data_IF_600602693059
#
_entry.id   IF_600602693059
#
_cell.length_a   1.000
_cell.length_b   1.000
_cell.length_c   1.000
_cell.angle_alpha   90.00
_cell.angle_beta   90.00
_cell.angle_gamma   90.00
#
_symmetry.space_group_name_H-M   'P 1'
#
loop_
_entity.id
_entity.type
_entity.pdbx_description
1 polymer ?
#
# COMPACT_ATOMS: atom_id res chain seq x y z
N UNK A 1 48.26 39.72 6.07
CA UNK A 1 48.76 40.23 4.14
C UNK A 1 48.49 39.16 2.81
N UNK A 2 48.20 39.35 2.34
CA UNK A 2 47.28 40.00 1.16
C UNK A 2 46.63 39.19 0.10
N UNK A 3 45.50 39.88 -0.31
CA UNK A 3 45.28 39.31 -1.77
C UNK A 3 45.70 39.90 -2.64
N UNK A 4 45.14 39.71 -4.12
CA UNK A 4 45.07 38.52 -4.98
C UNK A 4 45.47 38.61 -6.54
N UNK A 5 45.28 37.87 -7.49
CA UNK A 5 44.35 37.94 -8.31
C UNK A 5 43.64 37.14 -9.04
N UNK A 6 42.16 37.43 -9.81
CA UNK A 6 41.52 36.50 -10.50
C UNK A 6 42.03 35.81 -12.30
N UNK A 7 41.64 35.39 -12.37
CA UNK A 7 41.59 34.74 -13.67
C UNK A 7 40.95 33.23 -14.08
N UNK A 8 40.26 33.03 -15.38
CA UNK A 8 39.36 32.67 -15.84
C UNK A 8 40.05 31.33 -16.32
N UNK A 9 39.07 30.61 -16.81
CA UNK A 9 38.89 29.64 -18.09
C UNK A 9 38.19 27.73 -17.29
N UNK A 10 37.05 28.20 -17.01
CA UNK A 10 36.59 26.22 -17.44
C UNK A 10 35.94 26.26 -18.99
N UNK A 11 37.32 25.29 -19.48
CA UNK A 11 36.56 24.66 -20.65
C UNK A 11 35.52 24.12 -21.01
N UNK A 12 34.29 24.54 -21.10
CA UNK A 12 33.77 23.92 -22.33
C UNK A 12 32.58 22.76 -22.15
N UNK A 13 31.42 23.14 -21.92
CA UNK A 13 30.21 22.30 -22.65
C UNK A 13 29.79 21.35 -22.52
N UNK A 14 28.53 21.26 -22.08
CA UNK A 14 28.36 19.86 -21.96
C UNK A 14 26.31 19.53 -22.08
N UNK A 15 25.60 20.86 -22.82
CA UNK A 15 24.44 21.19 -22.47
C UNK A 15 23.99 19.60 -23.48
N UNK A 16 23.08 19.48 -22.82
CA UNK A 16 22.23 18.27 -23.69
C UNK A 16 21.20 18.26 -24.83
N UNK A 17 21.58 18.57 -26.00
CA UNK A 17 21.34 18.63 -26.85
C UNK A 17 19.46 17.53 -27.17
N UNK A 18 18.63 18.31 -27.02
CA UNK A 18 17.42 17.99 -26.63
C UNK A 18 17.08 17.90 -28.85
N UNK A 19 17.22 16.44 -28.94
CA UNK A 19 16.70 16.67 -30.41
C UNK A 19 16.19 17.33 -31.28
N UNK A 20 16.53 18.17 -32.00
CA UNK A 20 15.56 19.31 -33.25
C UNK A 20 14.26 18.74 -33.50
N UNK A 21 14.13 17.67 -33.87
CA UNK A 21 12.83 16.81 -34.23
C UNK A 21 11.58 16.44 -33.42
N UNK A 22 12.37 16.85 -32.22
CA UNK A 22 10.80 16.84 -31.24
C UNK A 22 10.45 18.05 -30.41
N UNK A 23 11.30 19.11 -30.02
CA UNK A 23 10.39 20.19 -29.94
C UNK A 23 9.90 20.99 -31.13
N UNK A 24 10.66 20.62 -32.63
CA UNK A 24 10.03 21.06 -34.16
C UNK A 24 8.48 20.15 -34.22
N UNK A 25 8.23 19.24 -33.63
CA UNK A 25 6.79 18.51 -33.50
C UNK A 25 5.51 18.87 -32.45
N UNK A 26 6.90 19.43 -31.42
CA UNK A 26 5.53 19.99 -30.42
C UNK A 26 5.32 21.11 -30.58
N UNK A 27 5.95 22.30 -31.18
CA UNK A 27 5.84 23.50 -31.50
C UNK A 27 4.22 23.56 -32.73
N UNK A 28 4.99 22.59 -33.89
CA UNK A 28 3.72 22.35 -35.03
C UNK A 28 2.47 21.88 -34.23
N UNK A 29 2.43 20.94 -33.45
CA UNK A 29 1.37 20.22 -32.56
C UNK A 29 0.69 21.59 -31.67
N UNK A 30 1.40 22.43 -31.35
CA UNK A 30 0.52 23.60 -30.56
C UNK A 30 -0.15 24.74 -31.41
N UNK A 31 0.60 24.99 -32.81
CA UNK A 31 0.30 26.24 -33.91
C UNK A 31 -1.09 25.22 -34.84
N UNK A 32 -1.26 24.15 -34.59
CA UNK A 32 -1.98 23.10 -34.99
C UNK A 32 -3.44 23.14 -34.82
N UNK A 33 -3.26 22.96 -32.92
CA UNK A 33 -4.36 22.86 -32.18
C UNK A 33 -5.13 24.52 -31.77
N UNK A 34 -4.64 25.90 -32.48
CA UNK A 34 -4.89 26.81 -32.64
C UNK A 34 -6.17 26.96 -34.04
N UNK A 35 -5.90 26.03 -34.78
CA UNK A 35 -6.44 26.32 -35.73
C UNK A 35 -7.95 25.23 -36.13
N UNK A 36 -6.99 23.72 -35.85
CA UNK A 36 -8.57 22.86 -36.27
C UNK A 36 -8.49 21.83 -34.51
N UNK A 37 -9.33 21.55 -33.90
CA UNK A 37 -9.35 21.03 -32.62
C UNK A 37 -9.16 19.62 -33.20
N UNK A 38 -10.05 19.26 -34.02
CA UNK A 38 -10.62 17.95 -34.33
C UNK A 38 -9.21 17.14 -35.00
N UNK A 39 -8.63 17.85 -35.27
CA UNK A 39 -7.39 16.67 -35.86
C UNK A 39 -6.24 16.62 -35.22
N UNK A 40 -6.34 17.44 -33.97
CA UNK A 40 -4.97 17.26 -32.55
C UNK A 40 -5.92 16.01 -31.89
N UNK A 41 -7.28 16.28 -31.60
CA UNK A 41 -7.97 15.23 -30.41
C UNK A 41 -8.06 14.00 -31.62
N UNK A 42 -8.32 13.60 -33.36
CA UNK A 42 -7.96 12.66 -33.85
C UNK A 42 -6.21 11.90 -33.83
N UNK A 43 -5.81 12.56 -33.66
CA UNK A 43 -4.07 12.39 -33.87
C UNK A 43 -3.65 11.79 -32.18
N UNK A 44 -4.09 12.42 -31.26
CA UNK A 44 -4.33 11.77 -29.55
C UNK A 44 -5.04 11.11 -29.41
N UNK A 45 -6.23 10.35 -30.07
CA UNK A 45 -7.03 9.19 -29.85
C UNK A 45 -5.97 8.16 -30.79
N UNK A 46 -5.42 8.14 -31.95
CA UNK A 46 -4.37 7.35 -32.79
C UNK A 46 -3.17 7.00 -31.89
N UNK A 47 -2.81 8.08 -31.35
CA UNK A 47 -1.25 7.34 -30.25
C UNK A 47 -2.20 6.64 -29.30
N UNK A 48 -3.00 6.84 -28.67
CA UNK A 48 -3.43 6.12 -27.27
C UNK A 48 -3.89 4.91 -28.10
N UNK A 49 -4.26 4.61 -29.13
CA UNK A 49 -4.72 3.71 -29.34
C UNK A 49 -3.81 2.84 -29.92
N UNK A 50 -2.59 3.41 -30.52
CA UNK A 50 -1.57 2.16 -30.91
C UNK A 50 -0.77 2.03 -29.61
N UNK A 51 -0.33 2.95 -28.00
CA UNK A 51 0.16 2.68 -27.06
C UNK A 51 -0.36 1.46 -26.38
N UNK A 52 -2.33 1.34 -26.16
CA UNK A 52 -2.75 0.64 -26.27
C UNK A 52 -2.88 -0.82 -26.80
N UNK A 53 -2.36 -0.71 -28.25
CA UNK A 53 -2.53 -1.88 -29.34
C UNK A 53 -0.83 -2.26 -28.68
N UNK A 54 0.39 -1.43 -28.66
CA UNK A 54 1.70 -2.01 -28.45
C UNK A 54 1.92 -2.63 -26.93
N UNK A 55 1.03 -2.34 -25.77
CA UNK A 55 0.51 -2.67 -24.46
C UNK A 55 0.30 -4.45 -24.80
N UNK A 56 -0.40 -4.38 -25.75
CA UNK A 56 -1.35 -6.13 -25.78
C UNK A 56 -0.62 -6.60 -26.80
N UNK A 57 0.80 -6.31 -27.55
CA UNK A 57 1.36 -7.36 -28.43
C UNK A 57 2.76 -7.78 -27.95
N UNK A 58 2.76 -9.28 -27.63
CA UNK A 58 3.49 -9.80 -27.10
C UNK A 58 5.07 -9.87 -28.23
N UNK A 59 5.92 -9.02 -27.60
CA UNK A 59 7.28 -8.73 -28.38
C UNK A 59 8.41 -9.54 -27.45
N UNK A 60 9.48 -9.61 -28.36
CA UNK A 60 10.90 -9.76 -27.86
C UNK A 60 11.36 -9.83 -26.59
N UNK A 61 11.22 -8.47 -26.03
CA UNK A 61 11.32 -8.06 -24.80
C UNK A 61 9.90 -7.49 -24.34
N UNK A 62 8.81 -7.88 -24.80
CA UNK A 62 7.58 -7.90 -23.71
C UNK A 62 7.33 -9.25 -23.90
N UNK A 63 7.17 -10.55 -22.80
CA UNK A 63 6.69 -11.91 -23.33
C UNK A 63 5.26 -11.36 -21.99
N UNK A 64 3.96 -11.09 -22.13
CA UNK A 64 3.20 -10.97 -21.60
C UNK A 64 2.46 -12.41 -21.46
N UNK A 65 2.91 -12.54 -19.85
CA UNK A 65 2.25 -14.10 -19.83
C UNK A 65 0.87 -14.05 -19.51
N UNK A 66 0.19 -14.42 -19.69
CA UNK A 66 -1.37 -14.49 -19.05
C UNK A 66 -1.25 -15.44 -18.42
N UNK A 67 -2.12 -15.06 -17.02
CA UNK A 67 -2.45 -16.46 -16.15
C UNK A 67 -3.87 -16.96 -16.03
N UNK A 68 -3.81 -18.21 -16.67
CA UNK A 68 -5.01 -18.86 -17.37
C UNK A 68 -5.38 -19.79 -16.15
N UNK A 69 -4.74 -19.81 -14.70
CA UNK A 69 -5.52 -20.66 -14.24
C UNK A 69 -6.56 -19.85 -12.95
N UNK A 70 -7.45 -20.54 -12.51
CA UNK A 70 -8.74 -19.48 -11.26
C UNK A 70 -7.50 -19.36 -10.26
N UNK A 71 -7.96 -18.41 -9.53
CA UNK A 71 -7.43 -17.82 -8.41
C UNK A 71 -6.84 -19.12 -7.46
N UNK A 72 -8.06 -19.89 -7.28
CA UNK A 72 -8.32 -21.00 -6.37
C UNK A 72 -6.93 -22.05 -6.89
N UNK A 73 -6.89 -22.18 -8.07
CA UNK A 73 -5.94 -22.85 -8.52
C UNK A 73 -4.57 -22.50 -8.30
N UNK A 74 -4.02 -21.17 -8.42
CA UNK A 74 -2.93 -20.28 -8.03
C UNK A 74 -2.96 -20.10 -6.44
N UNK A 75 -3.61 -19.73 -5.64
CA UNK A 75 -3.24 -20.27 -4.52
C UNK A 75 -3.28 -21.52 -3.92
N UNK A 76 -3.76 -22.52 -4.48
CA UNK A 76 -3.20 -24.03 -3.98
C UNK A 76 -2.05 -24.71 -4.48
N UNK A 77 -1.88 -24.36 -5.88
CA UNK A 77 -0.09 -24.47 -6.37
C UNK A 77 1.19 -23.90 -6.21
N UNK A 78 0.89 -22.69 -6.10
CA UNK A 78 1.86 -21.67 -5.43
C UNK A 78 1.75 -21.03 -4.40
N UNK A 79 1.15 -20.38 -3.48
CA UNK A 79 0.96 -19.82 -2.51
C UNK A 79 2.00 -20.20 -1.82
N UNK A 80 2.67 -21.32 -1.20
CA UNK A 80 3.62 -21.24 -0.21
C UNK A 80 5.35 -21.30 -0.68
N UNK A 81 5.20 -21.43 -2.19
CA UNK A 81 6.44 -21.11 -2.91
C UNK A 81 6.68 -19.42 -2.89
N UNK A 82 5.51 -18.77 -3.23
CA UNK A 82 5.63 -17.32 -3.46
C UNK A 82 5.60 -16.55 -1.84
N UNK A 83 4.94 -17.17 -0.99
CA UNK A 83 5.41 -16.94 0.45
C UNK A 83 6.53 -17.17 1.25
N UNK A 84 7.32 -17.96 0.53
CA UNK A 84 8.32 -18.24 1.16
C UNK A 84 9.46 -17.36 0.57
N UNK A 85 9.08 -17.36 -0.77
CA UNK A 85 9.73 -16.07 -1.81
C UNK A 85 9.82 -14.39 -1.03
N UNK A 86 8.39 -14.25 -0.70
CA UNK A 86 7.86 -12.90 -0.35
C UNK A 86 8.66 -12.28 1.28
N UNK A 87 8.98 -13.84 2.18
CA UNK A 87 9.15 -13.71 2.98
C UNK A 87 10.94 -13.22 3.30
N UNK A 88 11.89 -14.19 1.86
CA UNK A 88 12.84 -14.00 1.45
C UNK A 88 12.66 -12.50 1.64
N UNK A 89 12.49 -12.08 0.38
CA UNK A 89 12.89 -10.72 -0.08
C UNK A 89 12.00 -9.43 1.11
N UNK A 90 11.22 -9.74 2.12
CA UNK A 90 11.12 -9.09 3.09
C UNK A 90 11.82 -9.07 4.24
N UNK A 91 12.91 -10.07 4.25
CA UNK A 91 13.98 -10.60 5.32
C UNK A 91 15.23 -9.36 4.60
N UNK A 92 15.54 -9.78 3.28
CA UNK A 92 17.00 -9.79 2.72
C UNK A 92 17.06 -8.59 2.00
N UNK A 93 15.79 -7.72 1.51
CA UNK A 93 15.86 -7.15 0.35
C UNK A 93 15.87 -5.79 0.69
N UNK A 94 16.64 -4.52 0.86
CA UNK A 94 16.13 -3.21 0.85
C UNK A 94 14.93 -1.95 0.76
N UNK A 95 14.88 -2.77 -0.67
CA UNK A 95 13.40 -2.30 -1.40
C UNK A 95 12.70 -2.52 -0.90
N UNK A 96 12.11 -4.07 -0.72
CA UNK A 96 10.90 -4.48 0.15
C UNK A 96 10.80 -4.25 1.20
N UNK A 97 11.93 -4.23 2.38
CA UNK A 97 11.72 -3.57 3.92
C UNK A 97 11.51 -2.29 3.27
N UNK A 98 11.73 -1.33 3.06
CA UNK A 98 11.85 0.33 2.70
C UNK A 98 10.10 0.47 2.19
N UNK A 99 9.45 -0.56 1.40
CA UNK A 99 8.47 -0.27 0.81
C UNK A 99 7.02 -0.69 1.81
N UNK A 100 7.14 -2.03 2.49
CA UNK A 100 6.64 -2.25 3.52
C UNK A 100 6.62 -0.87 4.69
N UNK A 101 7.53 -0.93 5.20
CA UNK A 101 8.07 -0.21 6.24
C UNK A 101 7.29 1.42 5.49
N UNK A 102 6.93 1.40 4.45
CA UNK A 102 6.17 2.48 4.09
C UNK A 102 4.73 2.60 4.33
N UNK A 103 4.49 1.35 3.77
CA UNK A 103 2.94 0.73 3.66
C UNK A 103 2.60 1.16 5.14
N UNK A 104 3.13 0.22 5.78
CA UNK A 104 2.62 0.46 7.44
C UNK A 104 2.58 1.80 8.25
N UNK A 105 3.68 2.77 7.81
CA UNK A 105 3.42 3.86 8.15
C UNK A 105 2.21 4.37 7.17
N UNK A 106 1.87 4.08 6.38
CA UNK A 106 1.07 4.76 5.71
C UNK A 106 -0.20 4.47 5.88
N UNK A 107 -0.30 3.16 6.14
CA UNK A 107 -1.59 2.78 6.32
C UNK A 107 -2.31 2.69 7.98
N UNK A 108 -1.00 2.09 8.67
CA UNK A 108 -1.80 2.24 10.32
C UNK A 108 -1.27 3.76 10.99
N UNK A 109 -0.20 4.39 10.22
CA UNK A 109 0.27 5.29 11.29
C UNK A 109 0.78 5.20 12.24
N UNK A 110 1.43 5.60 13.16
CA UNK A 110 1.71 5.97 14.95
C UNK A 110 0.75 5.61 15.23
N UNK A 111 -0.45 5.88 15.66
CA UNK A 111 -1.46 5.65 16.67
C UNK A 111 -2.69 4.57 15.90
N UNK A 112 -2.08 3.84 15.31
CA UNK A 112 -2.91 2.93 14.79
C UNK A 112 -4.32 3.89 14.10
N UNK A 113 -5.03 2.78 13.32
CA UNK A 113 -6.31 3.35 12.38
C UNK A 113 -7.02 4.27 13.53
N UNK A 114 -7.24 5.14 13.50
CA UNK A 114 -8.19 5.90 14.32
C UNK A 114 -9.70 5.49 14.29
N UNK A 115 -10.43 5.20 15.24
CA UNK A 115 -11.86 4.91 14.79
C UNK A 115 -12.32 6.15 15.84
N UNK A 116 -13.89 6.57 15.60
CA UNK A 116 -14.20 7.78 16.07
C UNK A 116 -15.80 7.17 15.73
N UNK A 117 -16.43 6.91 17.20
CA UNK A 117 -17.52 6.17 16.95
C UNK A 117 -18.89 7.02 16.87
N UNK A 118 -19.77 7.16 16.20
CA UNK A 118 -21.19 8.16 15.90
C UNK A 118 -22.16 6.96 16.32
N UNK A 119 -22.40 6.82 17.21
CA UNK A 119 -23.93 5.89 18.19
C UNK A 119 -25.26 7.11 17.50
N UNK A 120 -26.14 6.46 17.06
CA UNK A 120 -27.25 7.33 16.62
C UNK A 120 -28.42 6.67 17.37
N UNK A 121 -29.08 7.39 18.35
CA UNK A 121 -30.04 7.36 18.99
C UNK A 121 -31.49 6.53 18.14
N UNK A 122 -32.85 6.49 18.47
CA UNK A 122 -33.59 5.47 17.73
C UNK A 122 -34.49 6.95 17.01
N UNK A 123 -34.38 8.52 17.66
CA UNK A 123 -35.18 9.73 17.11
C UNK A 123 -33.72 10.24 16.28
N UNK A 124 -32.82 10.16 16.26
CA UNK A 124 -31.70 10.69 15.34
C UNK A 124 -31.14 11.16 15.41
N UNK A 125 -31.14 11.42 16.98
CA UNK A 125 -29.60 12.53 17.64
C UNK A 125 -28.82 11.70 17.91
N UNK A 126 -27.31 12.24 17.74
CA UNK A 126 -26.22 10.96 17.99
C UNK A 126 -26.12 11.44 19.70
N UNK A 127 -25.97 10.21 20.47
CA UNK A 127 -25.36 9.76 21.39
C UNK A 127 -24.59 10.37 21.79
N UNK A 128 -23.95 11.01 22.11
CA UNK A 128 -22.70 12.06 22.42
C UNK A 128 -21.67 11.56 23.43
N UNK A 129 -22.75 11.16 24.72
CA UNK A 129 -22.40 10.72 25.70
C UNK A 129 -22.23 8.94 25.71
N UNK A 130 -22.63 8.23 24.92
CA UNK A 130 -22.49 6.96 24.67
C UNK A 130 -21.10 6.68 23.53
N UNK A 131 -20.94 7.57 22.84
CA UNK A 131 -19.75 8.42 22.18
C UNK A 131 -18.69 8.26 22.44
N UNK A 132 -18.90 9.02 23.95
CA UNK A 132 -18.12 8.86 24.79
C UNK A 132 -17.11 8.26 25.37
N UNK A 133 -17.96 7.29 26.55
CA UNK A 133 -18.30 5.95 26.76
C UNK A 133 -17.26 4.81 25.90
N UNK A 134 -17.58 5.06 24.90
CA UNK A 134 -16.58 3.70 23.85
C UNK A 134 -15.71 4.47 23.23
N UNK A 135 -15.41 5.58 23.03
CA UNK A 135 -13.75 6.21 23.04
C UNK A 135 -13.15 5.52 24.50
N UNK A 136 -13.44 5.79 25.34
CA UNK A 136 -12.71 5.84 26.67
C UNK A 136 -12.36 4.24 26.87
N UNK A 137 -13.34 3.36 26.62
CA UNK A 137 -12.86 1.72 26.15
C UNK A 137 -12.50 1.69 25.63
N UNK A 138 -12.62 2.20 24.35
CA UNK A 138 -11.76 1.43 23.28
C UNK A 138 -10.35 2.07 23.24
N UNK A 139 -10.11 2.90 23.66
CA UNK A 139 -8.49 3.37 24.33
C UNK A 139 -7.91 2.99 25.29
N UNK A 140 -8.53 2.45 26.39
CA UNK A 140 -8.30 1.87 27.08
C UNK A 140 -7.36 0.40 26.84
N UNK A 141 -8.62 -0.52 25.90
CA UNK A 141 -8.63 -1.17 25.47
C UNK A 141 -7.41 -1.81 24.65
N UNK A 142 -7.37 -0.80 23.61
CA UNK A 142 -6.01 -0.79 22.98
C UNK A 142 -5.09 -0.75 23.41
N UNK A 143 -4.65 -0.53 24.84
CA UNK A 143 -3.31 -0.97 25.68
C UNK A 143 -2.75 -2.42 25.41
N UNK A 144 -4.11 -3.10 25.40
CA UNK A 144 -4.06 -4.70 25.47
C UNK A 144 -4.86 -5.13 24.79
N UNK A 145 -4.79 -5.15 23.50
CA UNK A 145 -6.24 -5.75 22.67
C UNK A 145 -6.53 -7.17 22.79
N UNK A 146 -5.30 -8.12 22.59
CA UNK A 146 -4.44 -9.42 22.62
C UNK A 146 -4.47 -10.70 23.62
N UNK A 147 -4.69 -11.62 23.10
CA UNK A 147 -4.89 -12.82 24.37
C UNK A 147 -3.44 -13.07 25.41
N UNK A 148 -3.02 -12.87 24.69
CA UNK A 148 -1.21 -12.72 25.81
C UNK A 148 -0.89 -11.56 25.92
N UNK A 149 -1.43 -10.17 25.48
CA UNK A 149 -1.18 -9.01 26.17
C UNK A 149 0.26 -8.42 25.92
N UNK A 150 0.64 -8.86 24.93
CA UNK A 150 2.04 -8.22 24.41
C UNK A 150 2.12 -7.40 23.34
N UNK A 151 0.98 -7.14 22.98
CA UNK A 151 1.15 -5.86 21.75
C UNK A 151 0.09 -4.83 22.60
N UNK A 152 0.39 -3.77 21.67
CA UNK A 152 -0.42 -2.63 21.61
C UNK A 152 -1.28 -2.74 20.73
N UNK A 153 -2.62 -2.18 20.06
CA UNK A 153 -3.19 -2.41 18.89
C UNK A 153 -2.78 -1.58 18.03
N UNK A 154 -1.76 -0.58 18.01
CA UNK A 154 -1.28 0.14 16.64
C UNK A 154 -0.18 -0.95 16.61
N UNK A 155 0.47 -1.71 17.52
CA UNK A 155 1.50 -2.94 16.94
C UNK A 155 1.06 -4.01 16.45
N UNK A 156 -0.39 -4.54 16.75
CA UNK A 156 -0.76 -5.97 16.12
C UNK A 156 -1.32 -5.44 15.20
N UNK A 157 -2.05 -3.88 14.45
CA UNK A 157 -2.37 -3.43 13.51
C UNK A 157 -1.39 -3.79 12.54
N UNK A 158 0.09 -3.07 12.70
CA UNK A 158 1.05 -3.33 12.02
C UNK A 158 1.72 -4.52 11.35
N UNK A 159 1.48 -5.30 12.39
CA UNK A 159 2.16 -6.60 12.58
C UNK A 159 0.95 -7.26 11.56
N UNK A 160 -0.29 -7.53 11.91
CA UNK A 160 -1.51 -7.92 10.94
C UNK A 160 -0.84 -7.50 9.38
N UNK A 161 -0.78 -6.36 8.93
CA UNK A 161 -0.76 -5.37 8.11
C UNK A 161 0.23 -6.08 7.28
N UNK A 162 1.97 -6.36 8.00
CA UNK A 162 2.45 -6.50 7.16
C UNK A 162 2.61 -8.17 6.85
N UNK A 163 1.80 -8.81 7.53
CA UNK A 163 1.81 -10.19 7.52
C UNK A 163 0.75 -10.28 5.85
N UNK A 164 -0.24 -9.72 6.18
CA UNK A 164 -1.09 -9.54 5.10
C UNK A 164 -0.18 -8.77 3.45
N UNK A 165 0.41 -7.74 3.03
CA UNK A 165 1.49 -7.10 2.26
C UNK A 165 2.25 -8.20 2.10
N UNK A 166 2.57 -9.10 2.94
CA UNK A 166 4.09 -10.06 2.76
C UNK A 166 3.12 -11.84 2.47
N UNK A 167 2.27 -12.25 3.00
CA UNK A 167 1.65 -13.54 2.91
C UNK A 167 0.95 -13.25 2.25
N UNK A 168 -0.08 -12.20 1.76
CA UNK A 168 -1.38 -11.90 1.12
C UNK A 168 -2.49 -12.28 2.01
N UNK A 169 -2.27 -12.88 3.26
CA UNK A 169 -3.42 -13.49 3.75
C UNK A 169 -3.02 -13.15 5.59
N UNK A 170 -3.97 -12.47 6.71
CA UNK A 170 -3.87 -12.70 7.64
C UNK A 170 -4.87 -13.27 9.03
N UNK A 171 -5.02 -14.43 9.64
CA UNK A 171 -6.27 -15.09 10.19
C UNK A 171 -5.70 -13.80 12.05
N UNK A 172 -7.28 -14.12 12.26
CA UNK A 172 -7.77 -13.33 13.72
C UNK A 172 -9.11 -14.24 14.20
N UNK A 173 -8.72 -14.59 15.40
CA UNK A 173 -9.37 -15.52 16.01
C UNK A 173 -10.06 -13.80 17.14
N UNK A 174 -11.97 -14.04 16.95
CA UNK A 174 -11.86 -13.47 17.75
C UNK A 174 -12.53 -14.14 19.29
N UNK A 175 -11.81 -13.73 20.17
CA UNK A 175 -12.45 -13.71 21.80
C UNK A 175 -13.14 -13.71 22.27
N UNK A 176 -14.21 -13.83 22.40
CA UNK A 176 -15.39 -12.55 23.37
C UNK A 176 -15.98 -13.40 24.53
N UNK A 177 -15.90 -13.03 26.18
CA UNK A 177 -16.90 -13.64 26.78
C UNK A 177 -16.00 -13.62 27.98
N UNK A 178 -16.90 -14.07 29.02
CA UNK A 178 -15.67 -14.44 30.67
C UNK A 178 -14.92 -15.54 30.29
N UNK A 179 -13.71 -15.45 30.24
CA UNK A 179 -12.84 -15.94 30.03
C UNK A 179 -11.96 -16.38 31.65
N UNK A 180 -11.52 -17.14 32.47
CA UNK A 180 -11.19 -17.09 33.89
C UNK A 180 -9.56 -17.17 33.36
N UNK A 181 -8.91 -17.52 32.32
CA UNK A 181 -7.57 -17.38 32.26
C UNK A 181 -7.28 -15.98 31.60
N UNK A 182 -8.20 -14.92 31.22
CA UNK A 182 -8.10 -13.91 30.47
C UNK A 182 -8.70 -12.53 31.54
N UNK A 183 -8.24 -11.40 31.45
CA UNK A 183 -7.97 -10.75 32.45
C UNK A 183 -8.39 -9.23 31.44
N UNK A 184 -9.76 -8.93 31.43
CA UNK A 184 -10.33 -7.97 30.59
C UNK A 184 -9.64 -6.40 30.75
N UNK A 185 -9.18 -6.01 29.49
CA UNK A 185 -8.97 -5.00 29.36
C UNK A 185 -9.95 -3.76 29.47
N UNK A 186 -9.97 -2.32 29.90
CA UNK A 186 -11.32 -1.43 30.26
C UNK A 186 -12.73 -2.35 30.70
N UNK A 187 -12.22 -3.14 31.56
CA UNK A 187 -13.58 -4.38 31.66
C UNK A 187 -14.47 -4.96 30.71
N UNK A 188 -13.91 -4.95 28.98
CA UNK A 188 -14.14 -5.40 27.83
C UNK A 188 -13.55 -6.42 27.95
N UNK A 189 -14.90 -7.53 28.01
CA UNK A 189 -14.35 -8.99 27.78
C UNK A 189 -14.33 -9.32 26.09
N UNK A 190 -13.29 -8.57 25.52
CA UNK A 190 -12.75 -8.78 24.18
C UNK A 190 -11.81 -8.87 23.73
N UNK A 191 -10.90 -10.00 23.00
CA UNK A 191 -9.63 -10.00 22.44
C UNK A 191 -9.60 -10.57 21.22
N UNK A 192 -8.38 -10.45 20.85
CA UNK A 192 -7.78 -10.75 19.59
C UNK A 192 -6.94 -11.65 19.50
N UNK A 193 -6.76 -12.81 18.88
CA UNK A 193 -5.90 -13.62 18.93
C UNK A 193 -5.38 -13.99 17.28
N UNK A 194 -4.10 -13.28 17.20
CA UNK A 194 -3.66 -13.53 15.77
C UNK A 194 -2.73 -14.82 15.37
N UNK A 195 -2.64 -15.31 14.46
CA UNK A 195 -2.62 -16.46 14.00
C UNK A 195 -1.34 -16.16 12.92
N UNK A 196 -0.61 -16.73 13.21
CA UNK A 196 0.22 -16.76 11.92
C UNK A 196 -0.33 -17.60 10.71
N UNK A 197 -0.12 -17.35 9.77
CA UNK A 197 -0.79 -18.20 8.28
C UNK A 197 -0.26 -19.62 7.61
N UNK A 198 0.61 -19.88 8.65
CA UNK A 198 1.19 -21.08 8.51
C UNK A 198 0.71 -22.32 9.20
N UNK A 199 -0.52 -22.00 10.42
CA UNK A 199 -0.86 -22.68 11.36
C UNK A 199 -2.49 -23.22 10.67
N UNK A 200 -2.68 -22.53 9.27
CA UNK A 200 -3.81 -23.19 8.31
C UNK A 200 -3.53 -23.80 6.76
N UNK A 201 -3.73 -24.58 7.25
CA UNK A 201 -3.18 -25.52 6.06
C UNK A 201 -3.89 -25.30 4.89
N UNK A 202 -3.03 -25.35 3.76
CA UNK A 202 -3.68 -24.39 2.40
C UNK A 202 -4.21 -25.80 1.18
N UNK A 203 -3.88 -26.71 2.14
CA UNK A 203 -4.06 -28.20 1.06
C UNK A 203 -5.76 -28.81 1.60
N UNK A 204 -6.92 -29.19 1.61
CA UNK A 204 -8.11 -29.59 1.84
C UNK A 204 -8.28 -30.32 0.92
#
# INVERSE_FOLDING_TARGET
MGAPPCGSDYTTTGASRVPAGEVLMAILDDVIGVFSPGWKAARLRSRAVIQAYEAVKTTRTHKARRENRTADQLSQYGAVSLREQARYLDNNHDLVIGVFDKLEERVVGKNGIIVEPHPVLRNGAIARDLAAEIRTRWSEWSVSPEVTGQFTRPMLERLMLRTWLRDGEVFVQMVSGRINSLTPSAGVHFWLEALEPDFIPMTS
#
